data_IF_515940417704
#
_entry.id   IF_515940417704
#
_cell.length_a   1.000
_cell.length_b   1.000
_cell.length_c   1.000
_cell.angle_alpha   90.00
_cell.angle_beta   90.00
_cell.angle_gamma   90.00
#
_symmetry.space_group_name_H-M   'P 1'
#
loop_
_entity.id
_entity.type
_entity.pdbx_description
1 polymer ?
#
# COMPACT_ATOMS: atom_id res chain seq x y z
N UNK A 1 18.44 24.47 -34.09
CA UNK A 1 18.15 24.14 -32.84
C UNK A 1 16.69 23.30 -32.55
N UNK A 2 15.69 24.66 -33.02
CA UNK A 2 14.65 23.92 -33.24
C UNK A 2 14.05 22.86 -33.39
N UNK A 3 14.68 22.25 -34.66
CA UNK A 3 14.31 20.83 -35.28
C UNK A 3 14.77 19.79 -35.14
N UNK A 4 16.05 19.84 -34.23
CA UNK A 4 16.84 19.12 -33.62
C UNK A 4 15.89 18.59 -32.40
N UNK A 5 15.70 19.61 -31.63
CA UNK A 5 14.47 19.55 -30.48
C UNK A 5 13.26 18.42 -30.51
N UNK A 6 13.16 18.52 -31.95
CA UNK A 6 11.70 18.01 -32.26
C UNK A 6 12.03 16.46 -32.72
N UNK A 7 13.08 16.39 -33.41
CA UNK A 7 13.70 14.91 -33.62
C UNK A 7 13.91 14.45 -32.57
N UNK A 8 14.81 14.65 -31.51
CA UNK A 8 15.15 14.09 -30.18
C UNK A 8 13.64 13.66 -29.14
N UNK A 9 12.62 14.18 -29.21
CA UNK A 9 11.35 14.21 -28.31
C UNK A 9 10.46 13.19 -29.30
N UNK A 10 10.60 13.20 -30.49
CA UNK A 10 10.09 11.85 -31.42
C UNK A 10 10.79 10.61 -31.10
N UNK A 11 11.89 10.49 -30.78
CA UNK A 11 12.97 9.52 -30.25
C UNK A 11 12.70 8.89 -29.22
N UNK A 12 11.89 9.40 -28.15
CA UNK A 12 11.98 9.04 -26.92
C UNK A 12 10.67 9.14 -26.01
N UNK A 13 9.66 9.34 -27.32
CA UNK A 13 8.51 9.30 -26.13
C UNK A 13 7.60 7.60 -25.49
N UNK A 14 8.43 6.83 -26.11
CA UNK A 14 8.36 5.44 -25.45
C UNK A 14 8.99 5.21 -24.17
N UNK A 15 10.08 5.96 -23.64
CA UNK A 15 10.69 5.63 -22.78
C UNK A 15 9.92 6.84 -21.48
N UNK A 16 9.39 8.05 -22.35
CA UNK A 16 8.66 8.93 -21.53
C UNK A 16 7.36 8.30 -20.86
N UNK A 17 6.78 7.91 -21.48
CA UNK A 17 5.71 7.36 -21.14
C UNK A 17 5.69 5.90 -20.41
N UNK A 18 6.73 4.87 -20.61
CA UNK A 18 6.84 4.03 -19.22
C UNK A 18 7.55 4.80 -18.47
N UNK A 19 8.22 5.55 -18.46
CA UNK A 19 8.63 6.39 -16.89
C UNK A 19 7.44 6.97 -16.06
N UNK A 20 6.38 7.74 -17.18
CA UNK A 20 5.23 8.49 -16.64
C UNK A 20 4.48 7.03 -15.72
N UNK A 21 4.01 5.97 -16.54
CA UNK A 21 3.20 4.83 -16.14
C UNK A 21 4.17 3.90 -14.91
N UNK A 22 5.70 3.86 -14.93
CA UNK A 22 6.51 3.23 -14.16
C UNK A 22 5.93 4.42 -12.33
N UNK A 23 5.59 5.34 -12.25
CA UNK A 23 4.32 6.56 -11.20
C UNK A 23 3.48 6.26 -11.03
N UNK A 24 2.46 6.33 -11.96
CA UNK A 24 1.30 6.54 -11.38
C UNK A 24 0.47 5.57 -11.46
N UNK A 25 0.40 4.23 -11.95
CA UNK A 25 0.48 3.29 -11.66
C UNK A 25 0.84 2.76 -10.18
N UNK A 26 2.22 3.15 -9.73
CA UNK A 26 2.77 3.09 -8.27
C UNK A 26 2.04 3.73 -7.27
N UNK A 27 2.06 4.93 -7.72
CA UNK A 27 1.48 5.83 -6.88
C UNK A 27 0.08 5.54 -6.71
N UNK A 28 -0.81 5.17 -7.02
CA UNK A 28 -2.28 4.53 -6.94
C UNK A 28 -2.40 3.49 -6.01
N UNK A 29 -1.09 2.50 -6.26
CA UNK A 29 -0.88 1.19 -5.48
C UNK A 29 -0.63 1.95 -4.03
N UNK A 30 0.61 2.60 -3.64
CA UNK A 30 1.15 3.38 -2.49
C UNK A 30 0.09 4.31 -1.39
N UNK A 31 -0.69 5.08 -2.39
CA UNK A 31 -1.62 5.91 -1.71
C UNK A 31 -3.05 4.95 -1.33
N UNK A 32 -3.54 3.75 -1.82
CA UNK A 32 -4.71 3.25 -1.73
C UNK A 32 -4.23 2.31 -0.21
N UNK A 33 -2.85 1.80 -0.20
CA UNK A 33 -1.94 1.79 1.03
C UNK A 33 -2.29 2.23 1.85
N UNK A 34 -1.95 3.70 2.11
CA UNK A 34 -1.52 4.76 3.16
C UNK A 34 -2.83 5.28 3.98
N UNK A 35 -3.88 5.68 2.70
CA UNK A 35 -5.36 6.06 2.53
C UNK A 35 -5.82 5.25 3.65
N UNK A 36 -5.92 3.96 3.10
CA UNK A 36 -6.86 2.70 3.44
C UNK A 36 -6.62 2.47 5.37
N UNK A 37 -5.09 2.37 5.16
CA UNK A 37 -4.60 2.18 6.98
C UNK A 37 -4.98 3.33 8.01
N UNK A 38 -5.06 4.58 7.02
CA UNK A 38 -4.63 5.97 8.20
C UNK A 38 -6.01 5.92 8.22
N UNK A 39 -7.04 6.00 7.44
CA UNK A 39 -8.31 6.64 7.42
C UNK A 39 -9.20 5.47 7.45
N UNK A 40 -9.97 4.86 6.20
CA UNK A 40 -10.56 3.59 6.12
C UNK A 40 -10.43 2.76 4.91
N UNK A 41 -10.39 1.86 4.71
CA UNK A 41 -10.69 0.83 3.35
C UNK A 41 -11.43 1.34 2.55
N UNK A 42 -12.21 1.91 2.55
CA UNK A 42 -13.14 2.99 1.92
C UNK A 42 -12.46 3.77 0.89
N UNK A 43 -11.23 4.60 1.51
CA UNK A 43 -10.73 5.59 0.95
C UNK A 43 -9.38 4.75 -0.31
N UNK A 44 -8.90 3.38 -0.29
CA UNK A 44 -8.68 2.71 -1.43
C UNK A 44 -9.27 2.89 -2.57
N UNK A 45 -10.82 2.79 -2.35
CA UNK A 45 -11.72 3.00 -3.79
C UNK A 45 -11.53 4.59 -3.88
N UNK A 46 -11.92 4.91 -3.10
CA UNK A 46 -11.78 6.81 -3.36
C UNK A 46 -10.24 6.78 -4.53
N UNK A 47 -8.85 6.47 -4.05
CA UNK A 47 -7.81 6.90 -4.60
C UNK A 47 -8.11 6.22 -6.41
N UNK A 48 -8.53 4.66 -6.06
CA UNK A 48 -8.69 4.07 -7.74
C UNK A 48 -9.66 5.30 -8.46
N UNK A 49 -10.50 5.50 -8.37
CA UNK A 49 -11.39 6.49 -8.81
C UNK A 49 -11.09 7.65 -9.08
N UNK A 50 -10.08 8.19 -8.05
CA UNK A 50 -9.43 9.64 -8.71
C UNK A 50 -8.16 10.00 -9.81
N UNK A 51 -7.89 8.30 -9.42
CA UNK A 51 -6.54 8.33 -10.86
C UNK A 51 -7.27 8.23 -11.95
N UNK A 52 -8.22 6.96 -11.99
CA UNK A 52 -9.25 7.06 -13.72
C UNK A 52 -9.79 8.23 -13.81
N UNK A 53 -10.06 9.24 -12.96
CA UNK A 53 -11.16 10.70 -13.10
C UNK A 53 -10.08 11.64 -13.41
N UNK A 54 -8.75 10.99 -12.49
CA UNK A 54 -7.75 12.67 -13.21
C UNK A 54 -7.21 12.22 -14.37
N UNK A 55 -6.88 11.62 -14.36
CA UNK A 55 -6.01 10.99 -16.22
C UNK A 55 -7.05 11.32 -17.49
N UNK A 56 -8.35 10.85 -16.92
CA UNK A 56 -10.02 11.38 -17.97
C UNK A 56 -10.08 12.70 -18.06
N UNK A 57 -10.02 13.50 -16.99
CA UNK A 57 -10.31 15.09 -16.94
C UNK A 57 -8.91 15.87 -17.51
N UNK A 58 -7.76 15.18 -17.45
CA UNK A 58 -6.62 16.14 -17.74
C UNK A 58 -6.67 15.81 -19.16
N UNK A 59 -6.61 14.84 -19.99
CA UNK A 59 -6.66 14.51 -21.51
C UNK A 59 -8.32 14.85 -21.62
N UNK A 60 -9.27 15.20 -21.02
CA UNK A 60 -10.72 16.31 -21.60
C UNK A 60 -9.95 17.99 -21.68
N UNK A 61 -9.55 18.13 -20.30
CA UNK A 61 -8.94 19.60 -20.60
C UNK A 61 -8.17 20.03 -21.56
N UNK A 62 -7.20 19.39 -22.05
CA UNK A 62 -6.66 19.83 -23.47
C UNK A 62 -7.56 19.66 -24.84
N UNK A 63 -8.16 18.89 -24.70
CA UNK A 63 -9.44 19.00 -25.98
C UNK A 63 -10.27 20.21 -25.86
N UNK A 64 -10.58 20.90 -24.39
CA UNK A 64 -11.97 21.72 -24.31
C UNK A 64 -11.19 22.79 -24.40
N UNK A 65 -9.30 23.34 -23.59
CA UNK A 65 -8.77 24.64 -23.44
C UNK A 65 -7.57 24.58 -24.56
N UNK A 66 -7.63 24.82 -25.36
CA UNK A 66 -6.74 24.93 -26.92
C UNK A 66 -5.63 25.34 -26.41
N UNK A 67 -5.52 26.32 -25.03
CA UNK A 67 -4.21 27.01 -24.55
C UNK A 67 -3.35 26.15 -24.13
N UNK A 68 -3.90 25.40 -23.41
CA UNK A 68 -3.13 23.96 -22.76
C UNK A 68 -2.53 22.91 -23.80
N UNK A 69 -3.12 22.91 -24.60
CA UNK A 69 -3.13 21.58 -25.82
C UNK A 69 -1.24 22.33 -26.58
N UNK A 70 -0.56 22.84 -26.04
CA UNK A 70 1.04 22.98 -26.59
C UNK A 70 1.83 21.72 -26.34
N UNK A 71 2.63 20.94 -27.02
CA UNK A 71 3.56 20.11 -26.90
C UNK A 71 4.99 20.39 -26.10
N UNK A 72 5.63 21.86 -25.73
CA UNK A 72 6.43 22.05 -25.34
C UNK A 72 5.88 22.52 -23.93
N UNK A 73 4.80 21.80 -23.44
CA UNK A 73 4.73 21.82 -22.06
C UNK A 73 4.59 20.69 -21.53
N UNK A 74 5.05 19.60 -22.31
CA UNK A 74 4.75 18.31 -21.27
C UNK A 74 5.56 18.29 -19.79
N UNK A 75 6.99 18.28 -20.41
CA UNK A 75 7.63 18.65 -19.35
C UNK A 75 7.46 19.59 -18.09
N UNK A 76 6.12 20.67 -18.13
CA UNK A 76 5.51 21.59 -17.14
C UNK A 76 4.47 20.12 -16.75
N UNK A 77 3.76 19.89 -17.16
CA UNK A 77 2.64 18.72 -16.74
C UNK A 77 2.98 17.68 -16.13
N UNK A 78 4.34 16.78 -16.46
CA UNK A 78 4.95 16.18 -15.48
C UNK A 78 6.00 16.40 -14.01
N UNK A 79 6.26 17.96 -14.35
CA UNK A 79 6.89 18.73 -13.30
C UNK A 79 5.85 18.72 -11.96
N UNK A 80 4.82 19.35 -12.33
CA UNK A 80 3.41 19.84 -11.28
C UNK A 80 2.59 18.02 -11.41
N UNK A 81 2.60 17.02 -12.07
CA UNK A 81 2.15 15.81 -11.49
C UNK A 81 3.06 15.25 -10.41
N UNK A 82 4.16 15.56 -10.70
CA UNK A 82 5.34 15.33 -9.67
C UNK A 82 5.34 15.69 -8.33
N UNK A 83 5.39 17.44 -8.56
CA UNK A 83 4.82 18.13 -7.53
C UNK A 83 3.68 17.55 -6.43
N UNK A 84 2.74 17.24 -7.15
CA UNK A 84 1.37 16.76 -6.50
C UNK A 84 1.61 15.52 -6.13
N UNK A 85 2.38 14.18 -6.50
CA UNK A 85 2.68 12.92 -6.29
C UNK A 85 3.42 13.21 -4.72
N UNK A 86 4.81 14.30 -4.86
CA UNK A 86 5.21 14.26 -3.30
C UNK A 86 4.56 14.89 -2.32
N UNK A 87 3.89 15.83 -2.74
CA UNK A 87 3.59 16.92 -1.43
C UNK A 87 1.82 16.25 -1.31
N UNK A 88 1.20 15.72 -2.29
CA UNK A 88 -0.31 15.79 -2.49
C UNK A 88 -0.58 15.21 -1.11
N UNK A 89 -0.37 13.75 -0.52
CA UNK A 89 -0.48 12.88 0.45
C UNK A 89 -0.22 13.91 1.57
N UNK A 90 0.58 14.38 1.92
CA UNK A 90 1.36 15.04 3.04
C UNK A 90 0.33 16.18 3.30
N UNK A 91 -0.26 17.24 2.60
CA UNK A 91 -1.21 18.39 2.29
C UNK A 91 -2.53 17.47 3.13
N UNK A 92 -2.90 16.29 2.26
CA UNK A 92 -4.22 16.04 2.84
C UNK A 92 -3.85 15.52 4.52
N UNK A 93 -2.90 15.21 5.37
CA UNK A 93 -2.72 14.30 6.02
C UNK A 93 -2.41 15.75 7.37
N UNK A 94 -2.27 17.49 6.60
CA UNK A 94 -2.18 18.57 7.32
C UNK A 94 -3.74 18.96 7.65
N UNK A 95 -4.15 19.05 6.45
CA UNK A 95 -5.52 19.23 6.05
C UNK A 95 -7.15 18.58 6.92
N UNK A 96 -7.20 17.57 6.88
CA UNK A 96 -8.03 16.59 7.23
C UNK A 96 -7.63 15.21 7.77
N UNK A 97 -7.09 15.67 9.56
CA UNK A 97 -7.17 14.52 10.31
C UNK A 97 -8.42 13.72 10.66
N UNK A 98 -9.21 14.09 10.52
CA UNK A 98 -10.34 13.19 10.87
C UNK A 98 -11.18 13.14 10.40
N UNK A 99 -11.80 12.09 9.63
CA UNK A 99 -13.17 11.91 8.27
C UNK A 99 -14.29 11.34 9.12
N UNK A 100 -14.13 11.53 10.06
CA UNK A 100 -15.26 10.09 11.26
C UNK A 100 -16.46 10.90 11.47
N UNK A 101 -16.06 12.55 11.58
CA UNK A 101 -16.86 13.47 11.57
C UNK A 101 -17.66 14.16 10.11
N UNK A 102 -17.77 13.61 9.13
CA UNK A 102 -18.10 13.63 7.70
C UNK A 102 -19.16 13.84 7.66
N UNK A 103 -20.18 13.60 8.23
CA UNK A 103 -21.80 13.95 7.95
C UNK A 103 -22.46 15.19 8.72
N UNK A 104 -21.19 15.25 9.90
CA UNK A 104 -21.48 16.56 10.85
C UNK A 104 -20.99 17.92 10.88
N UNK A 105 -20.27 18.33 9.76
CA UNK A 105 -19.74 19.52 9.83
C UNK A 105 -19.43 19.64 8.20
N UNK A 106 -20.26 20.69 7.76
CA UNK A 106 -20.32 21.42 6.15
C UNK A 106 -18.53 21.52 5.80
N UNK A 107 -17.83 21.96 6.83
CA UNK A 107 -16.36 22.15 7.03
C UNK A 107 -15.90 20.87 6.76
N UNK A 108 -16.00 19.78 7.29
CA UNK A 108 -15.11 18.55 6.67
C UNK A 108 -15.33 17.91 5.63
N UNK A 109 -17.19 18.45 4.86
CA UNK A 109 -17.16 17.93 3.32
C UNK A 109 -16.27 18.49 2.82
N UNK A 110 -15.86 20.14 3.06
CA UNK A 110 -15.04 21.18 2.24
C UNK A 110 -14.12 20.39 2.11
N UNK A 111 -13.29 20.07 3.66
CA UNK A 111 -11.67 19.41 3.58
C UNK A 111 -11.86 17.97 2.63
N UNK A 112 -13.37 16.91 2.50
CA UNK A 112 -12.84 16.05 1.13
C UNK A 112 -12.76 16.11 0.31
N UNK A 113 -13.71 17.54 -0.26
CA UNK A 113 -13.51 18.42 -1.47
C UNK A 113 -12.10 18.48 -1.77
N UNK A 114 -11.41 19.05 -0.66
CA UNK A 114 -10.47 19.99 -1.37
C UNK A 114 -9.28 18.35 -1.21
N UNK A 115 -9.68 17.51 -0.68
CA UNK A 115 -8.43 16.29 -0.30
C UNK A 115 -8.69 15.29 -1.92
N UNK A 116 -10.17 15.30 -2.45
CA UNK A 116 -10.46 14.99 -3.87
C UNK A 116 -9.73 15.66 -4.87
N UNK A 117 -9.13 17.06 -4.89
CA UNK A 117 -8.62 17.69 -5.63
C UNK A 117 -7.47 17.44 -5.65
N UNK A 118 -6.89 17.75 -4.00
CA UNK A 118 -5.06 17.37 -4.08
C UNK A 118 -5.04 16.14 -4.83
N UNK A 119 -5.27 15.04 -4.38
CA UNK A 119 -5.03 13.72 -4.71
C UNK A 119 -5.50 13.57 -6.30
N UNK A 120 -6.80 13.94 -6.55
CA UNK A 120 -6.62 13.60 -8.32
C UNK A 120 -5.76 14.82 -8.74
N UNK A 121 -4.94 16.12 -8.49
CA UNK A 121 -4.36 17.03 -9.36
C UNK A 121 -3.20 16.20 -9.95
N UNK A 122 -2.07 15.14 -9.09
CA UNK A 122 -1.25 13.90 -9.64
C UNK A 122 -1.46 13.72 -10.94
N UNK A 123 -2.73 12.84 -11.33
CA UNK A 123 -3.04 11.68 -12.26
C UNK A 123 -3.73 13.37 -13.25
N UNK A 124 -4.47 14.18 -13.27
CA UNK A 124 -4.93 14.97 -13.77
C UNK A 124 -3.82 15.50 -14.76
N UNK A 125 -2.34 16.01 -14.42
CA UNK A 125 -1.44 16.65 -14.59
C UNK A 125 -0.63 15.25 -15.53
N UNK A 126 -0.65 13.77 -14.86
CA UNK A 126 -0.36 12.70 -15.85
C UNK A 126 -0.83 12.62 -16.35
N UNK A 127 -2.10 12.61 -16.51
CA UNK A 127 -3.26 12.43 -17.59
C UNK A 127 -3.35 14.01 -19.25
N UNK A 128 -2.83 15.18 -18.35
CA UNK A 128 -2.92 15.34 -19.66
C UNK A 128 -1.21 15.45 -20.11
N UNK A 129 -0.11 14.94 -19.85
CA UNK A 129 1.34 14.93 -20.24
C UNK A 129 1.43 13.26 -21.03
N UNK A 130 0.61 12.43 -20.69
CA UNK A 130 -0.15 11.41 -21.45
C UNK A 130 -0.41 11.38 -23.10
N UNK A 131 -1.75 12.15 -22.94
CA UNK A 131 -2.21 12.96 -24.00
C UNK A 131 -1.93 13.77 -24.65
N UNK A 132 -0.83 14.40 -24.43
CA UNK A 132 0.17 14.82 -25.27
C UNK A 132 1.06 13.97 -26.33
N UNK A 133 1.52 13.19 -25.16
CA UNK A 133 2.54 12.63 -26.03
C UNK A 133 1.85 10.84 -27.08
N UNK A 134 0.45 10.90 -26.70
CA UNK A 134 -0.03 9.65 -27.58
C UNK A 134 -0.48 10.47 -28.71
N UNK A 135 -1.13 11.92 -28.44
CA UNK A 135 -1.52 13.23 -29.55
C UNK A 135 -0.35 13.21 -30.72
N UNK A 136 1.32 13.20 -30.27
CA UNK A 136 1.90 13.67 -31.13
C UNK A 136 2.87 12.27 -31.53
N UNK A 137 2.40 11.50 -30.87
CA UNK A 137 3.47 10.05 -31.81
C UNK A 137 2.25 8.86 -32.23
N UNK A 138 1.14 9.17 -32.41
CA UNK A 138 0.28 8.09 -32.49
C UNK A 138 0.42 7.40 -34.25
N UNK A 139 1.09 7.81 -34.80
CA UNK A 139 1.81 7.03 -35.84
C UNK A 139 2.32 5.27 -35.42
N UNK A 140 2.87 5.58 -34.24
CA UNK A 140 2.84 4.31 -33.67
C UNK A 140 2.50 3.63 -32.17
N UNK A 141 1.70 4.04 -32.38
CA UNK A 141 0.70 4.03 -31.14
C UNK A 141 1.08 1.78 -30.55
N UNK A 142 1.40 1.35 -31.20
CA UNK A 142 1.49 -0.39 -30.75
C UNK A 142 2.87 -0.47 -29.59
N UNK A 143 3.74 0.56 -30.32
CA UNK A 143 5.23 1.00 -29.21
C UNK A 143 5.12 1.63 -28.05
N UNK A 144 3.69 2.45 -28.17
CA UNK A 144 3.86 3.31 -27.05
C UNK A 144 2.81 2.42 -26.40
N UNK A 145 1.81 1.81 -26.97
CA UNK A 145 0.95 0.89 -25.73
C UNK A 145 2.15 -0.03 -24.92
N UNK A 146 3.01 -0.39 -25.57
CA UNK A 146 3.86 -2.10 -24.77
C UNK A 146 4.46 -0.96 -24.51
N UNK A 147 4.90 0.26 -24.03
CA UNK A 147 6.12 0.95 -23.33
C UNK A 147 5.46 1.59 -21.95
N UNK A 148 3.87 1.96 -22.09
CA UNK A 148 2.57 1.88 -21.07
C UNK A 148 2.91 0.95 -20.21
N UNK A 149 2.32 -0.24 -20.87
CA UNK A 149 2.14 -1.62 -20.22
C UNK A 149 3.23 -2.47 -19.48
N UNK A 150 4.33 -1.97 -20.11
CA UNK A 150 5.98 -2.08 -19.86
C UNK A 150 6.16 -1.97 -18.24
N UNK A 151 6.11 -0.22 -18.69
CA UNK A 151 6.24 0.74 -17.30
C UNK A 151 5.37 0.28 -16.14
N UNK A 152 4.25 0.41 -16.62
CA UNK A 152 2.89 -0.02 -15.04
C UNK A 152 3.26 -1.28 -15.00
N UNK A 153 3.65 -2.45 -15.24
CA UNK A 153 3.65 -3.80 -14.91
C UNK A 153 5.00 -4.10 -13.63
N UNK A 154 6.01 -2.89 -14.36
CA UNK A 154 7.30 -2.80 -13.82
C UNK A 154 7.49 -1.92 -12.91
N UNK A 155 6.29 -1.09 -12.72
CA UNK A 155 6.24 -0.12 -11.85
C UNK A 155 5.44 -0.85 -10.18
N UNK A 156 4.46 -1.74 -10.90
CA UNK A 156 3.60 -2.40 -9.59
C UNK A 156 4.96 -3.32 -9.01
N UNK A 157 5.43 -4.04 -9.60
CA UNK A 157 6.79 -4.60 -8.47
C UNK A 157 7.88 -3.98 -8.07
N UNK A 158 8.10 -2.90 -8.47
CA UNK A 158 8.79 -1.63 -7.86
C UNK A 158 8.37 -1.07 -6.87
N UNK A 159 6.95 -0.84 -7.10
CA UNK A 159 6.01 -0.53 -5.43
C UNK A 159 6.14 -1.14 -4.53
N UNK A 160 5.83 -2.78 -4.98
CA UNK A 160 5.85 -3.68 -3.70
C UNK A 160 7.38 -3.62 -3.38
N UNK A 161 8.24 -3.66 -3.58
CA UNK A 161 9.66 -4.44 -3.12
C UNK A 161 10.20 -2.80 -2.64
N UNK A 162 9.89 -1.57 -3.23
CA UNK A 162 9.89 -0.44 -2.51
C UNK A 162 9.43 -0.28 -1.03
N UNK A 163 8.40 -0.40 -0.97
CA UNK A 163 7.37 -0.83 0.10
C UNK A 163 7.80 -1.86 1.43
N UNK A 164 8.22 -3.15 0.92
CA UNK A 164 9.07 -3.93 1.68
C UNK A 164 10.14 -3.32 2.23
N UNK A 165 11.08 -2.72 1.49
CA UNK A 165 12.36 -2.39 1.56
C UNK A 165 12.75 -1.08 2.49
N UNK A 166 11.75 -0.17 2.44
CA UNK A 166 11.73 0.98 2.75
C UNK A 166 10.74 1.49 4.11
N UNK A 167 9.34 0.96 3.80
CA UNK A 167 8.51 1.18 4.71
C UNK A 167 7.34 1.89 3.22
N UNK A 168 6.40 1.25 3.64
CA UNK A 168 5.24 2.23 2.55
C UNK A 168 4.92 3.86 2.88
N UNK A 169 4.96 4.09 3.49
CA UNK A 169 5.34 5.85 3.89
C UNK A 169 6.46 6.19 2.85
N UNK A 170 7.72 5.88 3.24
CA UNK A 170 8.93 6.41 2.35
C UNK A 170 8.80 6.06 1.18
N UNK A 171 8.49 4.73 0.78
CA UNK A 171 8.05 4.50 -1.17
C UNK A 171 7.38 5.31 -1.89
N UNK A 172 5.78 6.43 -0.77
CA UNK A 172 5.27 7.01 -1.72
C UNK A 172 5.82 8.19 -2.35
N UNK A 173 6.62 8.41 -1.08
CA UNK A 173 7.87 9.46 -1.89
C UNK A 173 8.52 9.54 -3.51
N UNK A 174 9.33 8.52 -3.08
CA UNK A 174 10.33 7.68 -3.90
C UNK A 174 9.51 7.69 -5.73
N UNK A 175 8.48 7.19 -5.29
CA UNK A 175 7.82 6.64 -6.52
C UNK A 175 7.89 8.00 -7.62
N UNK A 176 7.33 9.06 -7.04
CA UNK A 176 7.64 10.27 -7.63
C UNK A 176 9.06 10.19 -9.02
N UNK A 177 10.11 9.64 -8.76
CA UNK A 177 11.27 9.83 -9.11
C UNK A 177 11.64 9.85 -10.75
N UNK A 178 10.76 8.22 -11.40
CA UNK A 178 10.84 8.11 -12.64
C UNK A 178 9.99 9.69 -13.21
N UNK A 179 8.91 9.55 -12.57
CA UNK A 179 8.01 11.17 -13.89
C UNK A 179 8.80 12.27 -13.87
N UNK A 180 9.84 12.55 -12.32
CA UNK A 180 10.65 13.20 -12.11
C UNK A 180 11.85 13.50 -13.52
N UNK A 181 12.42 12.27 -13.83
CA UNK A 181 13.68 11.91 -14.79
C UNK A 181 12.51 11.90 -16.18
N UNK A 182 11.52 11.74 -16.56
CA UNK A 182 10.59 11.88 -17.57
C UNK A 182 10.48 13.51 -17.55
N UNK A 183 10.44 14.07 -16.63
CA UNK A 183 10.09 15.91 -16.72
C UNK A 183 11.50 16.01 -17.15
N UNK A 184 12.70 15.68 -16.52
CA UNK A 184 14.39 16.00 -17.35
C UNK A 184 14.10 16.17 -19.13
N UNK A 185 14.15 14.99 -19.16
CA UNK A 185 14.35 14.45 -20.19
C UNK A 185 13.29 15.53 -21.87
N UNK A 186 12.46 15.69 -21.31
CA UNK A 186 11.34 16.36 -21.68
C UNK A 186 11.60 18.29 -21.66
N UNK A 187 12.17 18.07 -20.63
CA UNK A 187 12.47 20.17 -19.93
C UNK A 187 13.62 20.72 -21.10
N UNK A 188 13.37 21.85 -21.63
CA UNK A 188 14.15 22.50 -21.68
C UNK A 188 15.59 22.86 -21.19
N UNK A 189 16.18 22.96 -21.37
CA UNK A 189 18.08 22.86 -20.19
C UNK A 189 18.02 23.99 -19.40
N UNK A 190 17.26 24.87 -19.83
CA UNK A 190 17.17 25.99 -18.68
C UNK A 190 16.31 25.86 -17.51
N UNK A 191 15.38 24.99 -18.02
CA UNK A 191 14.22 24.65 -16.76
C UNK A 191 14.75 23.01 -15.75
N UNK A 192 15.70 22.45 -16.49
CA UNK A 192 16.00 21.05 -15.50
C UNK A 192 16.44 20.92 -14.60
N UNK A 193 16.75 22.41 -13.61
CA UNK A 193 16.93 22.39 -12.31
C UNK A 193 15.71 22.14 -11.75
N UNK A 194 14.41 22.48 -11.93
CA UNK A 194 13.38 22.48 -11.42
C UNK A 194 13.08 20.94 -10.76
N UNK A 195 12.45 19.95 -11.93
CA UNK A 195 12.55 18.86 -11.59
C UNK A 195 13.62 17.83 -10.86
N UNK A 196 14.89 18.49 -10.68
CA UNK A 196 16.07 17.68 -10.53
C UNK A 196 16.20 18.06 -9.17
N UNK A 197 15.32 19.43 -9.41
CA UNK A 197 15.44 19.99 -7.29
C UNK A 197 14.71 19.42 -6.64
N UNK A 198 13.30 19.10 -6.97
CA UNK A 198 12.29 18.49 -6.54
C UNK A 198 12.43 16.85 -6.21
N UNK A 199 13.23 16.55 -7.06
CA UNK A 199 13.92 15.05 -7.28
C UNK A 199 14.71 14.60 -5.74
N UNK A 200 15.76 15.64 -5.67
CA UNK A 200 16.48 15.38 -4.67
C UNK A 200 15.52 15.76 -3.03
N UNK A 201 14.25 16.62 -3.01
CA UNK A 201 13.15 17.19 -2.21
C UNK A 201 12.85 16.03 -1.71
N UNK A 202 12.27 14.87 -2.96
CA UNK A 202 11.57 13.78 -2.42
C UNK A 202 12.81 12.84 -2.23
N UNK A 203 14.12 12.60 -2.46
CA UNK A 203 14.67 11.92 -2.04
C UNK A 203 15.27 11.93 -0.05
N UNK A 204 15.17 13.57 0.13
CA UNK A 204 15.56 14.30 1.16
C UNK A 204 14.02 13.92 1.99
N UNK A 205 13.12 13.97 1.60
CA UNK A 205 11.80 14.07 2.49
C UNK A 205 11.60 12.87 2.63
N UNK A 206 11.75 11.99 2.10
CA UNK A 206 11.56 10.28 2.06
C UNK A 206 11.55 9.71 3.32
N UNK A 207 12.91 9.60 4.35
CA UNK A 207 12.81 9.19 5.51
C UNK A 207 11.67 9.89 7.03
N UNK A 208 11.24 11.59 6.28
CA UNK A 208 10.06 11.85 6.88
C UNK A 208 9.03 10.96 7.34
N UNK A 209 8.22 10.33 5.84
CA UNK A 209 7.17 10.10 5.44
C UNK A 209 6.44 9.28 6.70
N UNK A 210 7.24 8.03 7.62
CA UNK A 210 6.16 7.95 8.97
C UNK A 210 5.83 8.98 9.78
N UNK A 211 6.48 9.77 9.42
CA UNK A 211 6.07 10.88 11.10
C UNK A 211 4.58 11.65 10.36
N UNK A 212 4.92 11.61 8.26
CA UNK A 212 4.02 12.75 7.80
C UNK A 212 2.64 12.05 7.48
N UNK A 213 2.49 10.65 6.96
CA UNK A 213 1.88 9.97 6.56
C UNK A 213 1.35 8.95 7.47
N UNK A 214 1.09 9.64 8.37
CA UNK A 214 0.37 8.68 10.02
C UNK A 214 -0.42 10.25 10.97
N UNK A 215 -1.25 9.35 11.16
CA UNK A 215 -2.51 10.20 11.85
C UNK A 215 -2.18 9.91 13.51
N UNK A 216 -1.91 11.11 13.93
CA UNK A 216 -1.81 10.67 15.65
C UNK A 216 -2.87 10.33 16.35
N UNK A 217 -2.93 9.17 16.76
CA UNK A 217 -3.97 7.96 17.05
C UNK A 217 -3.39 7.94 18.67
N UNK A 218 -4.76 8.10 19.70
CA UNK A 218 -4.73 7.40 21.34
C UNK A 218 -4.75 5.87 20.89
N UNK A 219 -3.60 5.19 21.48
CA UNK A 219 -3.75 3.64 21.23
C UNK A 219 -4.21 3.50 22.51
N UNK A 220 -4.64 1.84 22.01
CA UNK A 220 -5.79 1.40 23.36
C UNK A 220 -4.62 0.89 24.29
N UNK A 221 -3.30 0.38 23.56
CA UNK A 221 -2.18 -0.10 24.63
C UNK A 221 -1.09 0.26 24.33
N UNK A 222 0.05 -0.06 25.14
CA UNK A 222 1.70 0.86 24.27
C UNK A 222 1.93 -0.02 23.03
N UNK A 223 2.26 0.63 22.14
CA UNK A 223 2.83 0.34 21.15
C UNK A 223 4.67 -0.31 21.26
N UNK A 224 4.55 -1.46 21.18
CA UNK A 224 5.85 -2.33 21.40
C UNK A 224 6.63 -2.42 20.17
N UNK A 225 5.81 -2.30 19.31
CA UNK A 225 6.50 -2.44 17.52
C UNK A 225 5.34 -2.20 16.81
N UNK A 226 6.34 -2.17 15.40
CA UNK A 226 5.50 -0.97 14.16
C UNK A 226 6.21 -1.71 13.14
N UNK A 227 5.55 -2.09 12.21
CA UNK A 227 6.26 -3.00 11.29
C UNK A 227 5.07 -2.00 9.42
N UNK A 228 5.50 -1.68 8.80
CA UNK A 228 4.47 -1.33 7.26
C UNK A 228 5.01 -1.12 6.37
N UNK A 229 4.49 -2.47 5.62
CA UNK A 229 5.12 -2.79 4.48
C UNK A 229 3.75 -2.69 3.43
N UNK A 230 4.15 -3.21 2.01
CA UNK A 230 3.16 -3.45 1.03
C UNK A 230 2.07 -4.48 1.71
N UNK A 231 2.09 -5.01 2.21
CA UNK A 231 0.67 -5.71 2.84
C UNK A 231 -0.73 -4.95 3.91
N UNK A 232 0.58 -4.47 4.80
CA UNK A 232 -0.68 -4.12 5.99
C UNK A 232 0.57 -2.87 6.69
N UNK A 233 0.10 -2.36 6.99
CA UNK A 233 0.30 -1.34 8.90
C UNK A 233 0.15 -2.40 10.17
N UNK A 234 1.63 -2.97 10.42
CA UNK A 234 1.31 -3.94 12.08
C UNK A 234 1.56 -3.52 12.84
N UNK A 235 0.89 -3.20 14.11
CA UNK A 235 1.66 -2.69 15.31
C UNK A 235 1.20 -4.02 16.48
N UNK A 236 2.22 -4.45 17.20
CA UNK A 236 2.36 -4.87 18.18
C UNK A 236 1.91 -4.18 19.77
N UNK A 237 0.66 -4.37 20.02
CA UNK A 237 0.05 -3.90 21.58
C UNK A 237 0.60 -4.74 22.74
N UNK A 238 1.59 -4.67 23.45
CA UNK A 238 1.03 -5.15 25.36
C UNK A 238 0.03 -4.51 25.82
N UNK A 239 -0.40 -5.40 26.46
CA UNK A 239 -1.91 -5.26 27.56
C UNK A 239 -1.87 -5.37 28.48
N UNK A 240 -0.47 -6.91 28.83
CA UNK A 240 -0.12 -7.14 30.22
C UNK A 240 0.65 -8.20 29.75
N UNK A 241 1.99 -8.02 30.70
CA UNK A 241 2.95 -9.06 30.77
C UNK A 241 2.81 -10.17 30.02
N UNK A 242 1.46 -10.77 29.56
CA UNK A 242 1.39 -12.24 29.18
C UNK A 242 0.17 -11.75 28.39
N UNK A 243 -0.01 -10.55 27.52
CA UNK A 243 -1.15 -10.51 26.87
C UNK A 243 -0.67 -9.38 25.64
N UNK A 244 -0.69 -9.72 24.68
CA UNK A 244 -0.56 -9.15 23.93
C UNK A 244 -1.51 -9.30 22.46
N UNK A 245 -1.29 -8.39 21.29
CA UNK A 245 -2.17 -8.32 20.30
C UNK A 245 -1.63 -7.54 19.04
N UNK A 246 -1.76 -8.33 17.91
CA UNK A 246 -1.48 -7.25 16.48
C UNK A 246 -3.16 -6.65 16.50
N UNK A 247 -2.61 -5.44 15.78
CA UNK A 247 -3.33 -4.43 15.40
C UNK A 247 -2.62 -4.23 13.61
N UNK A 248 -4.04 -4.79 12.51
CA UNK A 248 -3.57 -4.20 11.74
C UNK A 248 -4.06 -3.39 11.17
N UNK A 249 -4.07 -2.22 10.49
CA UNK A 249 -4.11 -0.86 9.51
C UNK A 249 -5.12 -0.30 10.68
N UNK A 250 -4.80 -0.12 11.48
CA UNK A 250 -5.02 0.67 12.82
C UNK A 250 -6.69 0.09 12.88
N UNK A 251 -7.27 -0.75 12.53
CA UNK A 251 -8.70 -0.94 12.78
C UNK A 251 -8.85 -2.66 12.70
N UNK A 252 -8.05 -3.79 12.14
CA UNK A 252 -8.71 -4.98 12.86
C UNK A 252 -8.07 -5.26 14.00
N UNK A 253 -8.10 -6.47 15.32
CA UNK A 253 -7.03 -6.67 16.53
C UNK A 253 -7.19 -7.95 16.05
N UNK A 254 -6.37 -8.50 16.63
CA UNK A 254 -5.98 -10.56 16.83
C UNK A 254 -4.49 -10.48 17.68
N UNK A 255 -5.62 -10.81 19.17
CA UNK A 255 -5.27 -11.53 20.38
C UNK A 255 -3.41 -12.39 19.63
N UNK A 256 -2.72 -12.45 20.57
CA UNK A 256 -1.60 -12.97 20.69
C UNK A 256 -1.35 -13.51 21.76
N UNK A 257 -1.64 -14.96 22.22
CA UNK A 257 -1.59 -15.39 23.87
C UNK A 257 -0.41 -15.85 23.77
N UNK A 258 -0.09 -16.08 25.17
CA UNK A 258 1.48 -16.96 25.51
C UNK A 258 1.16 -17.74 25.87
N UNK A 259 1.69 -19.30 25.64
CA UNK A 259 1.25 -20.59 25.66
C UNK A 259 2.69 -20.98 26.25
N UNK A 260 2.99 -21.37 27.26
CA UNK A 260 3.96 -22.31 27.66
C UNK A 260 3.92 -23.63 27.79
N UNK A 261 3.67 -24.25 26.31
CA UNK A 261 3.01 -25.98 26.69
C UNK A 261 1.94 -26.47 27.68
N UNK A 262 1.36 -25.79 28.63
CA UNK A 262 0.59 -26.63 29.33
C UNK A 262 -1.21 -26.14 28.92
N UNK A 263 -1.49 -27.09 28.39
CA UNK A 263 -2.93 -27.72 27.82
C UNK A 263 -4.11 -26.68 28.81
N UNK A 264 -3.47 -27.26 30.13
CA UNK A 264 -4.09 -27.31 31.23
C UNK A 264 -4.57 -25.82 31.61
N UNK A 265 -3.94 -24.81 30.83
CA UNK A 265 -3.71 -23.32 30.91
C UNK A 265 -4.84 -22.96 29.86
N UNK A 266 -5.45 -23.63 28.81
CA UNK A 266 -6.08 -23.54 27.84
C UNK A 266 -7.63 -23.64 27.63
N UNK A 267 -7.67 -25.04 28.38
CA UNK A 267 -8.76 -26.04 28.33
C UNK A 267 -9.97 -25.44 29.10
N UNK A 268 -11.08 -25.31 28.02
CA UNK A 268 -12.61 -24.58 28.90
C UNK A 268 -12.58 -23.13 29.15
N UNK A 269 -13.18 -22.49 29.93
CA UNK A 269 -13.41 -21.37 30.54
C UNK A 269 -12.28 -20.66 31.25
N UNK A 270 -11.37 -21.09 31.05
CA UNK A 270 -9.86 -20.11 31.44
C UNK A 270 -9.79 -19.06 31.02
N UNK A 271 -9.36 -19.21 29.78
CA UNK A 271 -9.22 -17.73 28.84
C UNK A 271 -10.65 -17.40 28.38
N UNK A 272 -11.29 -16.09 28.64
CA UNK A 272 -12.25 -15.58 28.13
C UNK A 272 -12.18 -15.35 26.65
N UNK A 273 -12.67 -16.55 25.68
CA UNK A 273 -12.42 -16.22 24.37
C UNK A 273 -13.60 -15.67 23.82
N UNK A 274 -13.01 -14.09 22.97
CA UNK A 274 -14.21 -13.09 22.54
C UNK A 274 -15.37 -14.21 21.40
N UNK A 275 -14.53 -15.35 20.81
CA UNK A 275 -15.15 -16.09 19.70
C UNK A 275 -14.70 -17.26 20.18
N UNK A 276 -15.69 -18.66 20.72
CA UNK A 276 -15.30 -20.34 21.39
C UNK A 276 -15.15 -20.58 19.93
N UNK A 277 -14.33 -21.22 19.62
CA UNK A 277 -14.61 -22.25 18.23
C UNK A 277 -14.77 -23.98 18.73
N UNK A 278 -15.70 -24.02 20.46
CA UNK A 278 -15.47 -25.56 21.23
C UNK A 278 -16.64 -25.95 20.17
N UNK A 279 -18.03 -25.47 19.73
CA UNK A 279 -19.18 -25.84 19.34
C UNK A 279 -18.62 -26.65 17.83
N UNK A 280 -17.57 -26.00 17.40
CA UNK A 280 -17.46 -26.74 15.83
C UNK A 280 -16.30 -27.34 15.98
N UNK A 281 -15.54 -27.12 17.01
CA UNK A 281 -14.92 -28.44 16.95
C UNK A 281 -15.74 -29.73 17.60
N UNK A 282 -16.56 -29.88 18.47
CA UNK A 282 -17.32 -30.87 19.17
C UNK A 282 -18.33 -31.14 17.87
N UNK A 283 -18.51 -30.38 17.19
CA UNK A 283 -19.65 -31.12 16.09
C UNK A 283 -19.18 -32.27 15.33
N UNK A 284 -17.87 -32.79 15.18
CA UNK A 284 -17.11 -33.77 14.74
C UNK A 284 -16.54 -34.70 15.66
N UNK A 285 -16.53 -36.07 15.53
CA UNK A 285 -15.79 -37.23 16.46
C UNK A 285 -14.12 -37.38 15.91
N UNK A 286 -13.84 -36.47 15.03
CA UNK A 286 -12.48 -36.39 14.38
C UNK A 286 -12.75 -34.79 13.68
N UNK A 287 -12.65 -34.00 14.16
CA UNK A 287 -12.39 -32.64 13.64
C UNK A 287 -10.89 -32.21 12.70
N UNK A 288 -11.13 -31.91 11.61
CA UNK A 288 -9.95 -30.94 11.08
C UNK A 288 -10.35 -29.66 10.80
N UNK A 289 -9.51 -28.70 11.45
CA UNK A 289 -10.23 -27.07 11.75
C UNK A 289 -9.36 -26.67 10.77
N UNK A 290 -9.75 -25.87 9.96
CA UNK A 290 -9.01 -24.65 9.66
C UNK A 290 -9.40 -23.40 9.53
N UNK A 291 -7.85 -22.80 10.04
CA UNK A 291 -8.35 -20.63 10.64
C UNK A 291 -7.87 -20.48 9.21
N UNK A 292 -8.62 -19.49 8.48
CA UNK A 292 -8.06 -18.88 7.74
C UNK A 292 -8.40 -17.40 8.07
N UNK A 293 -7.20 -16.43 8.07
CA UNK A 293 -6.53 -15.22 8.74
C UNK A 293 -6.43 -15.51 9.97
N UNK A 294 -5.54 -16.69 10.39
CA UNK A 294 -4.73 -16.95 11.87
C UNK A 294 -4.54 -16.13 12.76
N UNK A 295 -3.66 -15.11 11.92
CA UNK A 295 -3.27 -13.50 13.27
C UNK A 295 -2.61 -14.27 14.05
N UNK A 296 -3.21 -14.06 14.90
CA UNK A 296 -1.92 -13.88 16.71
C UNK A 296 -2.37 -15.55 16.81
N UNK A 297 -3.34 -16.03 16.51
CA UNK A 297 -2.93 -17.84 16.53
C UNK A 297 -4.62 -18.60 17.42
N UNK A 298 -5.21 -17.13 17.95
CA UNK A 298 -6.49 -17.41 19.04
C UNK A 298 -7.43 -18.86 18.73
N UNK A 299 -7.83 -18.40 17.38
CA UNK A 299 -7.97 -19.59 17.06
C UNK A 299 -7.80 -20.78 16.70
N UNK A 300 -6.59 -20.66 16.31
CA UNK A 300 -6.12 -22.04 16.74
C UNK A 300 -5.64 -22.91 17.15
N UNK A 301 -5.16 -22.06 18.78
CA UNK A 301 -5.14 -22.51 19.78
C UNK A 301 -5.95 -23.30 20.64
N UNK A 302 -7.39 -22.09 20.69
CA UNK A 302 -8.65 -23.18 20.57
C UNK A 302 -8.77 -24.25 20.31
N UNK A 303 -8.86 -24.53 19.11
CA UNK A 303 -8.60 -25.76 18.23
C UNK A 303 -7.74 -26.92 18.95
N UNK A 304 -6.63 -26.51 19.12
CA UNK A 304 -5.87 -27.44 19.65
C UNK A 304 -6.29 -27.76 20.86
N UNK A 305 -6.65 -26.74 21.53
CA UNK A 305 -7.27 -26.72 22.80
C UNK A 305 -8.20 -27.63 23.51
N UNK A 306 -9.22 -27.30 22.13
CA UNK A 306 -10.26 -28.21 22.48
C UNK A 306 -10.43 -30.22 21.67
N UNK A 307 -8.72 -30.62 21.20
CA UNK A 307 -8.89 -31.38 21.06
C UNK A 307 -9.06 -31.57 19.49
N UNK A 308 -8.62 -30.67 18.36
CA UNK A 308 -9.41 -30.76 16.94
C UNK A 308 -7.83 -31.75 16.39
N UNK A 309 -8.84 -32.94 15.87
CA UNK A 309 -8.09 -34.02 15.50
C UNK A 309 -6.53 -33.66 14.25
N UNK A 310 -6.91 -32.40 13.48
CA UNK A 310 -5.82 -31.66 12.59
C UNK A 310 -6.01 -29.97 12.81
N UNK A 311 -4.73 -29.29 12.59
CA UNK A 311 -5.40 -28.13 12.51
C UNK A 311 -4.19 -27.57 11.24
N UNK A 312 -5.11 -26.56 10.61
CA UNK A 312 -4.69 -25.98 9.06
C UNK A 312 -4.21 -24.21 9.86
N UNK A 313 -3.38 -23.56 9.50
CA UNK A 313 -3.94 -22.31 9.68
C UNK A 313 -3.46 -21.34 8.71
N UNK A 314 -3.84 -20.55 8.04
CA UNK A 314 -3.78 -19.59 6.42
C UNK A 314 -3.68 -18.54 7.25
N UNK A 315 -2.41 -17.68 7.25
CA UNK A 315 -1.99 -16.10 7.50
C UNK A 315 -1.64 -15.87 5.94
N UNK A 316 -2.35 -14.19 5.33
CA UNK A 316 -1.31 -13.92 4.46
C UNK A 316 -0.78 -12.85 4.21
N UNK A 317 -0.60 -13.05 5.83
CA UNK A 317 0.63 -11.74 6.05
C UNK A 317 1.60 -12.64 6.99
N UNK A 318 2.62 -12.43 5.75
CA UNK A 318 3.84 -12.85 5.89
C UNK A 318 4.53 -12.40 6.72
N UNK A 319 4.59 -11.03 7.79
CA UNK A 319 5.37 -10.90 8.81
C UNK A 319 4.42 -10.97 10.18
N UNK A 320 3.27 -11.64 10.31
CA UNK A 320 2.51 -12.30 11.15
C UNK A 320 3.35 -13.28 11.31
N UNK A 321 3.11 -14.32 9.93
CA UNK A 321 3.50 -15.70 10.22
C UNK A 321 4.99 -15.39 10.43
N UNK A 322 6.05 -14.57 10.17
CA UNK A 322 7.06 -14.50 10.76
C UNK A 322 7.29 -14.78 12.52
N UNK A 323 6.36 -13.37 13.07
CA UNK A 323 6.46 -13.42 14.49
C UNK A 323 6.18 -14.59 14.94
N UNK A 324 4.80 -15.47 14.85
CA UNK A 324 3.92 -16.70 15.29
C UNK A 324 5.20 -17.76 15.01
N UNK A 325 6.00 -17.56 14.03
CA UNK A 325 6.75 -18.91 13.91
C UNK A 325 7.78 -19.00 14.34
N UNK A 326 8.85 -18.07 14.16
CA UNK A 326 10.31 -17.87 14.52
C UNK A 326 10.18 -17.09 15.73
N UNK A 327 9.50 -16.68 16.77
CA UNK A 327 9.50 -15.69 17.35
C UNK A 327 9.87 -14.21 17.34
N UNK A 328 8.27 -13.59 18.07
CA UNK A 328 8.56 -11.83 17.65
C UNK A 328 9.93 -11.53 18.65
N UNK A 329 10.10 -10.26 17.68
CA UNK A 329 11.39 -9.74 18.15
C UNK A 329 11.34 -9.46 19.94
N UNK A 330 10.99 -9.55 20.59
CA UNK A 330 10.46 -9.38 21.91
C UNK A 330 10.86 -11.02 22.68
N UNK A 331 10.73 -12.26 22.37
CA UNK A 331 10.63 -13.25 22.26
C UNK A 331 9.24 -14.01 22.98
N UNK A 332 8.33 -13.44 23.08
CA UNK A 332 6.87 -13.31 23.69
C UNK A 332 6.02 -14.67 23.15
N UNK A 333 6.15 -14.85 21.58
CA UNK A 333 5.71 -16.39 20.91
C UNK A 333 6.98 -17.33 21.24
N UNK A 334 7.37 -17.72 22.07
CA UNK A 334 7.76 -19.79 21.88
C UNK A 334 7.33 -20.38 21.18
N UNK A 335 7.94 -20.28 19.77
CA UNK A 335 7.36 -21.08 18.92
C UNK A 335 6.49 -22.29 19.32
N UNK A 336 5.09 -22.67 18.81
CA UNK A 336 4.37 -24.07 19.27
C UNK A 336 5.35 -24.77 18.05
N UNK A 337 6.10 -25.53 18.46
CA UNK A 337 6.24 -26.66 18.04
C UNK A 337 5.59 -27.91 18.74
N UNK A 338 4.12 -28.20 17.95
CA UNK A 338 3.92 -29.15 18.40
C UNK A 338 3.54 -30.25 16.88
N UNK A 339 4.33 -30.79 17.02
CA UNK A 339 4.51 -32.36 16.28
C UNK A 339 3.19 -32.26 14.90
N UNK A 340 1.95 -32.47 15.43
CA UNK A 340 0.92 -32.21 14.27
C UNK A 340 0.25 -31.33 13.71
N UNK A 341 1.23 -29.77 13.78
CA UNK A 341 0.56 -28.54 13.10
C UNK A 341 1.11 -28.26 11.86
N UNK A 342 0.23 -28.28 10.53
CA UNK A 342 1.16 -28.04 9.48
C UNK A 342 0.07 -26.49 9.26
N UNK A 343 1.55 -25.90 9.85
CA UNK A 343 1.35 -24.19 9.42
C UNK A 343 1.43 -23.61 7.53
N UNK A 344 0.64 -23.63 7.11
CA UNK A 344 1.28 -23.14 5.48
C UNK A 344 0.99 -21.43 5.34
N UNK A 345 2.46 -21.00 5.09
CA UNK A 345 1.88 -19.78 5.20
C UNK A 345 1.85 -19.18 3.11
N UNK A 346 0.95 -18.16 2.88
CA UNK A 346 0.66 -18.01 1.51
C UNK A 346 1.31 -18.10 0.38
N UNK A 347 2.80 -18.17 0.74
CA UNK A 347 4.08 -18.10 -0.59
C UNK A 347 4.11 -20.03 -0.59
N UNK A 348 3.93 -20.60 0.54
CA UNK A 348 3.67 -22.04 0.42
C UNK A 348 2.89 -22.94 -0.44
N UNK A 349 1.08 -22.79 -0.41
CA UNK A 349 0.29 -22.89 -1.46
C UNK A 349 0.48 -23.34 -2.98
N UNK A 350 2.27 -23.43 -3.36
CA UNK A 350 2.29 -23.81 -4.40
C UNK A 350 3.47 -25.57 -4.34
N UNK A 351 3.35 -25.89 -3.02
CA UNK A 351 3.65 -26.79 -2.46
C UNK A 351 3.42 -27.92 -1.73
N UNK A 352 2.54 -28.29 -2.08
CA UNK A 352 1.87 -29.95 -0.89
C UNK A 352 0.91 -30.47 -1.94
N UNK A 353 0.93 -31.31 -2.80
CA UNK A 353 0.19 -32.10 -3.36
C UNK A 353 0.81 -33.12 -4.46
N UNK A 354 2.05 -33.85 -3.29
CA UNK A 354 2.66 -34.53 -3.80
C UNK A 354 4.11 -35.15 -2.85
N UNK A 355 3.11 -36.00 -1.77
CA UNK A 355 3.74 -37.03 -1.19
C UNK A 355 2.65 -37.89 -0.05
N UNK A 356 1.94 -38.65 -1.29
CA UNK A 356 1.04 -39.74 -0.66
C UNK A 356 2.43 -40.93 -0.17
N UNK A 357 2.31 -41.38 1.37
CA UNK A 357 2.54 -42.26 1.38
C UNK A 357 1.47 -43.59 1.51
#
# INVERSE_FOLDING_TARGET
>A
MALAEKDDMKKNGSLVIALISLTLIPLELTWTRILSAEFFYTFAFLVLSLAVLGLGLGGLALRLFEKLNRPGRIWLYLTLAALCAVFGPTLVFLIAPDFSLLFTSWATIGKLALTILILMSAYFFGGMALSLLFKQNHQDMPRLYRADLLGAGFGVLAAIWAMNLFGTPQAAFLMALPILAASVLTAPRAANVVPVVLAVIAIILAPYGPSWLSLPREERAPVIYTHWDAMSKLKLYEYAPDSRGFNIDNIANSPVYMFDGKWEDIKGDTIPWGISVYYLVHQFDSCVFLSLGSGGGSDVLQALGEEAAEVHAVEINSHINRMMLVADTCGYTRAVHAPDTSLHGADSLARVAADSA
#
